data_IF_625304522055
#
_entry.id   IF_625304522055
#
_cell.length_a   1.000
_cell.length_b   1.000
_cell.length_c   1.000
_cell.angle_alpha   90.00
_cell.angle_beta   90.00
_cell.angle_gamma   90.00
#
_symmetry.space_group_name_H-M   'P 1'
#
loop_
_entity.id
_entity.type
_entity.pdbx_description
1 polymer ?
#
# COMPACT_ATOMS: atom_id res chain seq x y z
N UNK A 1 -5.05 4.79 15.01
CA UNK A 1 -5.28 4.06 14.14
C UNK A 1 -4.67 4.84 12.79
N UNK A 2 -3.74 4.59 11.92
CA UNK A 2 -2.97 5.32 11.28
C UNK A 2 -4.22 4.92 9.58
N UNK A 3 -5.13 5.88 8.82
CA UNK A 3 -4.92 5.60 7.80
C UNK A 3 -5.00 6.50 6.68
N UNK A 4 -4.64 5.54 5.31
CA UNK A 4 -4.38 6.67 3.90
C UNK A 4 -5.84 7.05 3.62
N UNK A 5 -6.07 8.66 3.35
CA UNK A 5 -7.40 8.78 3.14
C UNK A 5 -8.21 7.76 1.98
N UNK A 6 -9.29 7.35 2.36
CA UNK A 6 -9.99 6.45 1.76
C UNK A 6 -10.61 6.99 0.17
N UNK A 7 -10.67 8.09 0.05
CA UNK A 7 -11.50 8.87 -1.05
C UNK A 7 -10.00 9.25 -1.43
N UNK A 8 -9.02 9.20 -1.91
CA UNK A 8 -7.70 9.77 -2.62
C UNK A 8 -6.87 8.49 -2.78
N UNK A 9 -6.61 7.55 -1.60
CA UNK A 9 -5.96 6.73 -1.99
C UNK A 9 -6.27 4.98 -1.93
N UNK A 10 -6.09 4.61 -3.06
CA UNK A 10 -6.43 3.13 -3.40
C UNK A 10 -6.13 1.91 -1.72
N UNK A 11 -5.15 2.30 -0.96
CA UNK A 11 -4.86 1.91 0.22
C UNK A 11 -5.29 1.80 1.38
N UNK A 12 -5.79 3.63 1.35
CA UNK A 12 -7.06 4.31 2.32
C UNK A 12 -8.38 3.48 2.22
N UNK A 13 -8.79 3.42 0.85
CA UNK A 13 -10.03 2.16 0.53
C UNK A 13 -9.74 0.57 0.71
N UNK A 14 -9.09 0.14 0.44
CA UNK A 14 -8.44 -1.24 1.30
C UNK A 14 -8.98 -1.22 2.80
N UNK A 15 -8.23 -0.20 3.08
CA UNK A 15 -8.44 -0.17 5.10
C UNK A 15 -9.69 0.03 5.36
N UNK A 16 -10.51 0.74 4.98
CA UNK A 16 -11.85 1.09 4.97
C UNK A 16 -12.88 -0.19 4.86
N UNK A 17 -12.64 -0.86 3.68
CA UNK A 17 -12.89 -2.55 3.86
C UNK A 17 -12.88 -3.04 4.58
N UNK A 18 -11.58 -3.57 4.97
CA UNK A 18 -11.50 -3.96 6.30
C UNK A 18 -12.48 -4.14 7.60
N UNK A 19 -12.40 -2.47 7.76
CA UNK A 19 -12.75 -1.96 9.09
C UNK A 19 -13.97 -2.08 8.87
N UNK A 20 -14.97 -1.63 7.55
CA UNK A 20 -16.19 -1.87 7.54
C UNK A 20 -17.02 -3.47 7.57
N UNK A 21 -16.23 -4.63 7.00
CA UNK A 21 -15.99 -5.57 7.48
C UNK A 21 -16.10 -6.18 8.35
N UNK A 22 -15.75 -5.46 9.86
CA UNK A 22 -15.17 -6.28 10.85
C UNK A 22 -16.12 -4.99 11.84
N UNK A 23 -17.05 -4.51 11.25
CA UNK A 23 -17.90 -3.82 11.87
C UNK A 23 -18.03 -2.50 12.37
N UNK A 24 -16.31 -1.92 12.58
CA UNK A 24 -15.64 -1.03 13.56
C UNK A 24 -15.51 0.61 12.76
N UNK A 25 -15.74 0.48 11.18
CA UNK A 25 -15.53 1.61 10.88
C UNK A 25 -16.01 3.17 11.39
N UNK A 26 -17.37 3.05 11.79
CA UNK A 26 -18.14 4.58 12.93
C UNK A 26 -17.60 4.44 13.61
N UNK A 27 -17.36 3.12 14.83
CA UNK A 27 -16.74 3.46 15.92
C UNK A 27 -15.25 3.93 16.09
N UNK A 28 -14.40 3.65 15.05
CA UNK A 28 -13.22 3.76 15.24
C UNK A 28 -13.24 5.61 14.40
N UNK A 29 -13.95 6.09 13.81
CA UNK A 29 -13.77 7.65 12.67
C UNK A 29 -13.11 8.63 13.83
N UNK A 30 -13.45 8.69 14.85
CA UNK A 30 -13.00 9.84 15.84
C UNK A 30 -10.62 9.21 16.69
N UNK A 31 -10.83 8.08 16.41
CA UNK A 31 -9.51 7.41 16.97
C UNK A 31 -8.98 6.97 15.65
N UNK A 32 -9.20 7.77 14.63
CA UNK A 32 -7.89 7.50 13.56
C UNK A 32 -7.14 8.88 13.13
N UNK A 33 -5.97 8.80 12.93
CA UNK A 33 -5.26 9.76 12.37
C UNK A 33 -5.12 9.28 10.45
N UNK A 34 -5.46 10.37 10.07
CA UNK A 34 -5.46 10.51 8.43
C UNK A 34 -4.39 10.46 7.46
N UNK A 35 -3.75 10.01 6.87
CA UNK A 35 -3.11 10.68 5.95
C UNK A 35 -2.99 10.53 4.73
N UNK A 36 -3.04 11.45 4.02
CA UNK A 36 -2.86 12.02 2.57
C UNK A 36 -2.72 10.85 1.57
N UNK A 37 -1.92 10.29 1.87
CA UNK A 37 -1.36 8.61 0.78
C UNK A 37 -1.24 7.91 1.82
N UNK A 38 0.04 6.66 1.01
CA UNK A 38 -0.10 5.66 2.02
C UNK A 38 1.74 6.16 2.49
N UNK A 39 1.86 7.12 1.68
CA UNK A 39 3.75 7.40 2.08
C UNK A 39 3.60 7.85 3.84
N UNK A 40 2.85 9.60 3.71
CA UNK A 40 1.81 9.64 4.92
C UNK A 40 1.66 8.74 6.35
N UNK A 41 0.88 8.11 5.69
CA UNK A 41 0.25 6.97 6.72
C UNK A 41 1.10 6.51 7.27
N UNK A 42 2.29 5.95 6.62
CA UNK A 42 3.54 4.74 6.86
C UNK A 42 4.43 5.88 7.96
N UNK A 43 5.04 7.07 8.15
CA UNK A 43 5.82 7.75 8.71
C UNK A 43 4.66 7.95 10.06
N UNK A 44 3.64 8.28 9.77
CA UNK A 44 3.10 8.15 11.03
C UNK A 44 3.23 6.75 12.11
N UNK A 45 3.27 6.05 11.64
CA UNK A 45 3.98 4.29 12.25
C UNK A 45 5.43 4.11 12.47
N UNK A 46 5.85 5.06 11.37
CA UNK A 46 7.20 4.95 11.96
C UNK A 46 7.79 5.76 12.71
N UNK A 47 7.02 7.00 12.96
CA UNK A 47 7.33 7.61 13.95
C UNK A 47 6.92 7.75 15.36
N UNK A 48 5.84 6.32 15.07
CA UNK A 48 5.17 6.56 16.80
C UNK A 48 4.10 7.61 16.91
N UNK A 49 3.79 8.05 16.25
CA UNK A 49 2.86 8.97 16.42
C UNK A 49 1.31 8.07 16.15
N UNK A 50 1.33 6.93 15.45
CA UNK A 50 0.25 6.26 15.92
C UNK A 50 0.95 4.51 15.97
N UNK A 51 0.27 3.91 17.22
CA UNK A 51 0.68 3.02 17.05
C UNK A 51 0.18 1.35 16.45
N UNK A 52 -0.87 1.94 15.25
CA UNK A 52 -1.16 0.70 14.50
C UNK A 52 -1.43 1.64 13.41
N UNK A 53 -1.40 0.81 12.38
CA UNK A 53 -1.67 1.62 11.25
C UNK A 53 -1.73 0.89 9.54
N UNK A 54 -2.68 0.55 8.66
CA UNK A 54 -2.93 -0.18 7.24
C UNK A 54 -1.74 0.77 6.24
N UNK A 55 -0.89 0.00 6.08
CA UNK A 55 0.37 0.54 5.32
C UNK A 55 0.50 -0.69 4.06
N UNK A 56 1.24 -0.01 2.97
CA UNK A 56 1.42 -1.05 1.97
C UNK A 56 3.06 -2.24 2.75
N UNK A 57 2.68 -3.31 2.16
CA UNK A 57 3.84 -4.25 2.44
C UNK A 57 4.80 -4.09 1.69
N UNK A 58 5.32 -3.50 0.81
CA UNK A 58 6.44 -2.96 0.05
C UNK A 58 7.06 -1.94 1.05
N UNK A 59 6.49 -0.85 1.84
CA UNK A 59 7.48 -0.25 3.35
C UNK A 59 8.19 -1.02 3.87
N UNK A 60 7.21 -2.20 4.31
CA UNK A 60 7.59 -2.92 5.37
C UNK A 60 9.20 -3.80 5.01
N UNK A 61 8.65 -4.41 3.45
CA UNK A 61 9.38 -5.61 2.93
C UNK A 61 10.98 -4.44 2.33
N UNK A 62 11.02 -3.30 2.71
CA UNK A 62 12.11 -2.60 2.00
C UNK A 62 13.01 -2.89 2.48
N UNK A 63 14.37 -3.13 1.99
CA UNK A 63 15.80 -3.95 2.31
C UNK A 63 16.27 -3.13 3.10
N UNK A 64 16.75 -1.73 2.94
CA UNK A 64 16.99 -0.48 3.57
C UNK A 64 16.35 -0.28 4.68
N UNK A 65 14.89 -0.70 5.06
CA UNK A 65 14.35 -0.18 6.38
C UNK A 65 13.24 -1.48 6.93
N UNK A 66 14.19 -2.32 7.90
CA UNK A 66 13.79 -2.97 8.90
C UNK A 66 12.88 -2.20 9.56
N UNK A 67 11.60 -2.54 9.70
CA UNK A 67 10.45 -2.45 11.10
C UNK A 67 10.58 -2.93 11.87
N UNK A 68 10.56 -2.48 13.36
CA UNK A 68 10.73 -3.60 14.51
C UNK A 68 9.09 -3.49 14.69
N UNK A 69 8.35 -4.14 14.83
CA UNK A 69 7.11 -4.28 15.53
C UNK A 69 6.30 -5.51 15.30
N UNK A 70 5.23 -5.64 15.16
CA UNK A 70 4.41 -7.06 15.06
C UNK A 70 3.66 -6.60 13.43
N UNK A 71 3.67 -7.63 12.41
CA UNK A 71 2.46 -7.45 11.36
C UNK A 71 1.39 -8.47 11.23
N UNK A 72 0.51 -7.68 11.11
CA UNK A 72 -0.92 -8.79 10.52
C UNK A 72 -1.10 -8.57 8.89
N UNK A 73 -0.80 -9.74 8.09
CA UNK A 73 -0.80 -9.45 6.77
C UNK A 73 -2.39 -9.82 6.29
N UNK A 74 -3.12 -8.89 6.12
CA UNK A 74 -4.90 -8.99 5.88
C UNK A 74 -4.84 -9.71 5.06
N UNK A 75 -5.93 -10.39 5.18
CA UNK A 75 -6.51 -11.70 4.63
C UNK A 75 -6.75 -10.74 2.97
N UNK A 76 -6.79 -10.93 1.92
CA UNK A 76 -7.04 -10.69 0.52
C UNK A 76 -8.81 -10.68 0.46
N UNK A 77 -9.33 -11.63 1.27
CA UNK A 77 -10.97 -11.67 1.25
C UNK A 77 -11.22 -10.66 2.61
N UNK A 78 -10.62 -9.52 3.00
CA UNK A 78 -11.04 -8.39 3.50
C UNK A 78 -11.53 -7.53 2.69
N UNK A 79 -10.82 -7.37 1.89
CA UNK A 79 -10.76 -6.07 0.74
C UNK A 79 -10.55 -6.52 -0.60
N UNK A 80 -10.78 -5.72 -1.89
CA UNK A 80 -10.69 -5.79 -3.45
C UNK A 80 -9.20 -5.55 -3.52
N UNK A 81 -8.90 -6.34 -4.59
CA UNK A 81 -7.54 -6.20 -4.79
C UNK A 81 -6.97 -4.95 -5.42
N UNK A 82 -5.79 -4.87 -4.58
CA UNK A 82 -4.75 -3.16 -4.67
C UNK A 82 -4.36 -3.52 -6.06
N UNK A 83 -5.18 -3.34 -7.67
CA UNK A 83 -4.50 -2.88 -8.78
C UNK A 83 -4.05 -2.40 -8.81
N UNK A 84 -2.33 -2.63 -9.44
CA UNK A 84 -1.60 -1.03 -9.94
C UNK A 84 -1.08 -1.22 -11.31
N UNK A 85 -1.29 -0.07 -11.88
CA UNK A 85 -1.28 0.09 -13.64
C UNK A 85 -0.22 0.95 -13.93
N UNK A 86 0.28 0.69 -14.98
CA UNK A 86 0.94 1.52 -15.69
C UNK A 86 0.41 1.83 -17.02
N UNK A 87 0.67 3.42 -17.63
CA UNK A 87 0.07 3.94 -18.90
C UNK A 87 1.15 4.73 -19.69
N UNK A 88 1.54 5.01 -20.55
CA UNK A 88 2.38 5.68 -21.13
C UNK A 88 1.46 6.59 -21.43
N UNK A 89 2.08 7.87 -21.11
CA UNK A 89 1.39 9.49 -21.29
C UNK A 89 1.71 9.71 -22.34
N UNK A 90 3.00 10.17 -22.86
CA UNK A 90 3.53 10.23 -24.31
C UNK A 90 4.48 8.95 -24.75
N UNK A 91 4.67 9.04 -26.17
CA UNK A 91 4.92 7.92 -27.07
C UNK A 91 6.35 8.26 -27.20
N UNK A 92 7.50 7.38 -27.46
CA UNK A 92 8.46 7.57 -27.51
C UNK A 92 9.65 6.33 -27.35
N UNK A 93 11.00 6.22 -27.73
CA UNK A 93 11.42 4.72 -27.50
C UNK A 93 11.61 4.65 -26.24
N UNK A 94 12.28 5.59 -25.58
CA UNK A 94 12.92 4.95 -24.28
C UNK A 94 11.28 5.09 -23.10
N UNK A 95 10.39 5.71 -23.61
CA UNK A 95 9.55 5.18 -23.08
C UNK A 95 8.52 3.66 -22.93
N UNK A 96 8.48 3.15 -24.17
CA UNK A 96 8.27 2.16 -24.76
C UNK A 96 9.38 0.94 -23.92
N UNK A 97 10.70 1.28 -24.14
CA UNK A 97 11.40 0.46 -23.65
C UNK A 97 11.55 0.54 -22.07
N UNK A 98 11.04 1.55 -21.67
CA UNK A 98 10.97 0.89 -20.14
C UNK A 98 10.07 0.84 -19.69
N UNK A 99 8.83 0.77 -19.84
CA UNK A 99 7.27 -0.25 -20.16
C UNK A 99 7.97 -1.54 -20.40
N UNK A 100 8.93 -1.94 -21.68
CA UNK A 100 8.95 -3.29 -21.92
C UNK A 100 9.86 -3.92 -20.73
N UNK A 101 10.99 -3.23 -19.95
CA UNK A 101 11.60 -3.49 -19.22
C UNK A 101 10.38 -3.94 -18.01
N UNK A 102 9.35 -2.98 -17.57
CA UNK A 102 8.66 -3.32 -16.24
C UNK A 102 8.10 -4.81 -16.28
N UNK A 103 8.18 -4.89 -17.49
CA UNK A 103 6.96 -6.65 -17.86
C UNK A 103 8.20 -7.89 -17.87
N UNK A 104 9.27 -7.16 -17.80
CA UNK A 104 10.34 -8.30 -17.97
C UNK A 104 10.04 -9.29 -16.44
N UNK A 105 10.68 -10.23 -16.90
CA UNK A 105 11.04 -11.41 -15.76
C UNK A 105 11.30 -10.84 -14.70
N UNK A 106 13.54 -10.35 -14.66
CA UNK A 106 13.78 -9.42 -14.02
C UNK A 106 12.98 -8.17 -13.00
N UNK A 107 12.00 -7.72 -13.40
CA UNK A 107 11.82 -6.62 -13.28
C UNK A 107 10.63 -7.35 -12.05
N UNK A 108 9.71 -8.23 -12.74
CA UNK A 108 8.70 -8.76 -12.17
C UNK A 108 9.41 -9.77 -10.79
N UNK A 109 10.89 -10.20 -10.98
CA UNK A 109 11.17 -10.44 -9.90
C UNK A 109 11.62 -9.65 -8.24
N UNK A 110 12.04 -8.17 -8.99
CA UNK A 110 12.45 -6.88 -7.94
C UNK A 110 11.47 -6.73 -7.13
N UNK A 111 9.92 -6.66 -8.57
CA UNK A 111 8.29 -6.11 -7.78
C UNK A 111 7.86 -7.55 -6.32
N UNK A 112 8.33 -9.44 -6.85
CA UNK A 112 8.07 -9.55 -5.74
C UNK A 112 8.76 -9.16 -4.70
N UNK A 113 10.03 -9.06 -4.90
CA UNK A 113 11.08 -9.14 -4.15
C UNK A 113 10.13 -8.15 -3.20
N UNK A 114 9.64 -7.02 -2.69
CA UNK A 114 9.19 -6.18 -2.62
C UNK A 114 7.72 -6.18 -1.91
N UNK A 115 6.91 -7.60 -2.11
CA UNK A 115 5.84 -7.94 -1.55
C UNK A 115 4.92 -8.07 -2.94
N UNK A 116 5.14 -7.22 -3.86
CA UNK A 116 4.09 -7.18 -4.62
C UNK A 116 3.42 -8.93 -5.57
N UNK A 117 2.52 -8.60 -5.89
CA UNK A 117 1.92 -9.53 -6.78
C UNK A 117 2.11 -9.53 -7.96
N UNK A 118 1.99 -9.88 -8.93
CA UNK A 118 2.70 -10.12 -10.24
C UNK A 118 1.33 -10.74 -11.19
N UNK A 119 0.38 -10.48 -12.43
CA UNK A 119 -0.19 -10.80 -12.98
C UNK A 119 0.53 -12.47 -13.24
#
# INVERSE_FOLDING_TARGET
>A
LAIASPKLAPYGKAARQVLQDRGIWEALQHRMVRGENIGQTFQFIKSGNAELGFVALSQIKHPAHAIEGSLWEVPQSLYSPIEQQAVLLNDSDAARAFLAFVKSDESLEIIRGFGYATP
#
